data_IF_111934191457
#
_entry.id   IF_111934191457
#
_cell.length_a   1.000
_cell.length_b   1.000
_cell.length_c   1.000
_cell.angle_alpha   90.00
_cell.angle_beta   90.00
_cell.angle_gamma   90.00
#
_symmetry.space_group_name_H-M   'P 1'
#
loop_
_entity.id
_entity.type
_entity.pdbx_description
1 polymer ?
#
# COMPACT_ATOMS: atom_id res chain seq x y z
N UNK A 1 -11.19 -2.53 15.20
CA UNK A 1 -10.62 -3.05 14.00
C UNK A 1 -9.32 -2.65 13.96
N UNK A 2 -8.39 -3.39 13.79
CA UNK A 2 -6.70 -2.78 13.21
C UNK A 2 -6.89 -3.51 11.95
N UNK A 3 -6.61 -3.25 10.69
CA UNK A 3 -6.34 -3.89 9.64
C UNK A 3 -5.15 -3.74 9.20
N UNK A 4 -4.49 -5.54 8.62
CA UNK A 4 -3.40 -5.18 8.15
C UNK A 4 -3.03 -5.54 6.73
N UNK A 5 -4.13 -5.24 5.80
CA UNK A 5 -4.29 -5.75 4.61
C UNK A 5 -3.07 -5.05 3.36
N UNK A 6 -2.38 -4.16 3.67
CA UNK A 6 -1.84 -2.91 2.80
C UNK A 6 -0.09 -3.85 2.93
N UNK A 7 0.35 -4.40 3.81
CA UNK A 7 1.55 -5.01 4.48
C UNK A 7 2.79 -3.64 4.62
N UNK A 8 2.52 -2.33 4.12
CA UNK A 8 3.30 -1.38 3.86
C UNK A 8 4.07 -0.96 5.35
N UNK A 9 3.81 -1.08 6.17
CA UNK A 9 4.39 -0.99 8.05
C UNK A 9 5.16 -1.95 8.15
N UNK A 10 5.72 -2.85 7.34
CA UNK A 10 6.69 -3.77 7.91
C UNK A 10 8.18 -3.25 8.08
N UNK A 11 8.17 -3.59 9.50
CA UNK A 11 9.16 -3.54 10.02
C UNK A 11 10.17 -4.85 10.56
N UNK A 12 11.18 -4.45 10.91
CA UNK A 12 12.38 -5.96 11.40
C UNK A 12 12.06 -5.90 13.29
N UNK A 13 12.09 -6.75 13.48
CA UNK A 13 12.04 -7.02 14.91
C UNK A 13 12.46 -8.07 15.68
N UNK A 14 13.96 -7.95 16.33
CA UNK A 14 14.54 -8.87 16.85
C UNK A 14 13.86 -10.20 17.25
N UNK A 15 14.90 -11.38 16.90
CA UNK A 15 13.62 -12.77 16.95
C UNK A 15 12.61 -12.80 16.68
N UNK A 16 12.20 -12.06 15.58
CA UNK A 16 11.32 -12.43 14.78
C UNK A 16 11.52 -12.93 13.51
N UNK A 17 11.44 -14.57 12.96
CA UNK A 17 12.18 -14.50 11.41
C UNK A 17 11.51 -13.79 10.13
N UNK A 18 10.52 -12.81 10.36
CA UNK A 18 10.08 -12.36 9.48
C UNK A 18 9.63 -10.79 9.84
N UNK A 19 9.51 -10.21 9.28
CA UNK A 19 8.96 -8.69 8.96
C UNK A 19 7.40 -8.91 9.36
N UNK A 20 7.66 -7.94 10.51
CA UNK A 20 6.46 -7.89 11.32
C UNK A 20 5.53 -6.51 10.90
N UNK A 21 3.74 -6.76 10.90
CA UNK A 21 2.92 -5.38 10.27
C UNK A 21 2.99 -4.66 11.88
N UNK A 22 4.16 -3.84 11.67
CA UNK A 22 3.84 -2.80 12.70
C UNK A 22 2.29 -2.41 13.70
N UNK A 23 1.39 -1.80 12.38
CA UNK A 23 -0.01 -1.77 12.58
C UNK A 23 -0.67 -2.86 13.49
N UNK A 24 -0.20 -4.07 13.63
CA UNK A 24 -1.49 -4.74 14.64
C UNK A 24 -0.26 -5.55 15.48
N UNK A 25 0.83 -5.55 15.40
CA UNK A 25 1.66 -6.36 16.16
C UNK A 25 1.89 -5.66 17.45
N UNK A 26 1.46 -6.18 18.63
CA UNK A 26 1.09 -5.88 20.05
C UNK A 26 3.22 -5.30 20.26
N UNK A 27 3.12 -4.49 21.26
CA UNK A 27 4.19 -3.84 21.72
C UNK A 27 4.88 -4.80 23.29
N UNK A 28 6.01 -5.26 23.20
CA UNK A 28 6.76 -5.94 24.32
C UNK A 28 7.42 -5.99 24.78
N UNK A 29 7.46 -5.84 26.17
CA UNK A 29 8.99 -5.44 26.78
C UNK A 29 10.06 -6.06 26.37
N UNK A 30 11.25 -4.98 26.40
CA UNK A 30 12.55 -5.08 25.57
C UNK A 30 12.38 -5.68 24.19
N UNK A 31 11.56 -4.77 23.49
CA UNK A 31 11.19 -5.36 21.71
C UNK A 31 12.47 -4.10 21.47
N UNK A 32 13.13 -4.65 20.36
CA UNK A 32 14.06 -4.06 19.59
C UNK A 32 13.51 -3.85 18.10
N UNK A 33 13.15 -2.83 17.82
CA UNK A 33 12.64 -2.43 16.43
C UNK A 33 13.83 -1.79 15.40
N UNK A 34 13.94 -2.56 14.43
CA UNK A 34 14.64 -1.53 13.49
C UNK A 34 13.81 -1.40 12.25
N UNK A 35 13.79 -0.16 12.04
CA UNK A 35 12.80 0.57 10.74
C UNK A 35 13.39 1.17 9.62
N UNK A 36 14.76 0.70 9.68
CA UNK A 36 15.49 1.54 8.65
C UNK A 36 16.79 0.28 8.03
N UNK A 37 16.39 -0.90 8.65
CA UNK A 37 17.33 -2.44 8.38
C UNK A 37 17.21 -2.28 6.64
N UNK A 38 18.08 -3.45 5.93
CA UNK A 38 18.05 -3.37 4.52
C UNK A 38 16.98 -4.22 4.40
N UNK A 39 16.78 -5.14 5.15
CA UNK A 39 15.22 -6.21 5.49
C UNK A 39 14.17 -5.08 5.27
N UNK A 40 13.32 -4.20 6.33
CA UNK A 40 12.59 -3.26 6.62
C UNK A 40 12.38 -2.31 5.10
N UNK A 41 13.67 -1.91 4.58
CA UNK A 41 13.71 -1.44 3.15
C UNK A 41 12.94 -2.00 1.91
N UNK A 42 13.83 -3.26 1.98
CA UNK A 42 13.46 -4.35 0.50
C UNK A 42 11.95 -4.79 0.71
N UNK A 43 11.69 -4.90 2.31
CA UNK A 43 10.05 -5.33 2.06
C UNK A 43 8.90 -4.47 2.08
N UNK A 44 9.43 -2.66 1.89
CA UNK A 44 8.50 -1.67 1.69
C UNK A 44 8.76 -1.76 0.03
N UNK A 45 9.94 -1.53 -0.26
CA UNK A 45 9.53 -1.23 -1.31
C UNK A 45 9.13 -2.81 -2.72
N UNK A 46 8.65 -4.28 -1.92
CA UNK A 46 8.19 -5.46 -2.80
C UNK A 46 6.80 -5.00 -2.42
N UNK A 47 6.90 -4.62 -1.29
CA UNK A 47 5.12 -4.62 -0.78
C UNK A 47 5.03 -3.04 -2.46
N UNK A 48 5.36 -1.82 -2.31
CA UNK A 48 4.92 -0.83 -3.29
C UNK A 48 4.90 -1.18 -4.73
N UNK A 49 6.24 -2.30 -4.86
CA UNK A 49 6.07 -2.88 -6.47
C UNK A 49 4.71 -3.41 -6.59
N UNK A 50 3.92 -4.59 -6.03
CA UNK A 50 3.00 -4.94 -5.45
C UNK A 50 1.60 -4.35 -5.75
N UNK A 51 1.43 -3.28 -5.00
CA UNK A 51 0.77 -1.75 -5.16
C UNK A 51 0.38 -1.24 -6.30
N UNK A 52 1.63 -0.88 -6.86
CA UNK A 52 1.79 -0.14 -8.23
C UNK A 52 2.11 -0.87 -9.71
N UNK A 53 1.92 -2.80 -9.36
CA UNK A 53 1.83 -3.26 -10.17
C UNK A 53 0.28 -3.26 -10.59
N UNK A 54 -0.48 -3.62 -10.36
CA UNK A 54 -2.07 -3.57 -10.97
C UNK A 54 -2.79 -2.01 -10.64
N UNK A 55 -1.66 -0.64 -10.54
CA UNK A 55 -2.62 0.09 -10.38
C UNK A 55 -2.26 1.35 -12.00
N UNK A 56 -3.47 2.09 -11.85
CA UNK A 56 -3.85 2.43 -13.52
C UNK A 56 -2.48 3.47 -13.78
N UNK A 57 -2.19 3.84 -14.42
CA UNK A 57 -1.17 5.03 -14.81
C UNK A 57 -2.17 6.82 -15.12
N UNK A 58 -2.54 7.07 -14.19
CA UNK A 58 -3.74 7.75 -13.81
C UNK A 58 -3.49 9.26 -13.06
N UNK A 59 -2.29 9.52 -12.70
CA UNK A 59 -2.27 10.43 -11.86
C UNK A 59 -2.20 11.62 -12.67
N UNK A 60 -1.95 12.00 -13.63
CA UNK A 60 -2.58 13.42 -14.30
C UNK A 60 -4.11 13.22 -14.41
N UNK A 61 -4.69 12.66 -14.81
CA UNK A 61 -6.41 13.17 -14.15
C UNK A 61 -7.14 12.20 -13.20
N UNK A 62 -6.06 12.27 -12.17
CA UNK A 62 -6.24 11.85 -10.20
C UNK A 62 -6.43 13.31 -9.97
N UNK A 63 -7.77 13.37 -9.40
CA UNK A 63 -7.96 14.30 -8.03
C UNK A 63 -7.14 14.51 -7.37
N UNK A 64 -6.56 13.18 -6.69
CA UNK A 64 -5.55 13.26 -5.16
C UNK A 64 -4.39 13.79 -6.01
N UNK A 65 -3.81 13.40 -7.55
CA UNK A 65 -2.37 13.71 -7.86
C UNK A 65 -1.63 14.96 -6.89
N UNK A 66 -0.71 14.87 -6.82
CA UNK A 66 0.15 15.71 -5.58
C UNK A 66 -0.01 16.05 -3.69
N UNK A 67 -1.30 14.72 -3.66
CA UNK A 67 -1.72 14.62 -1.97
C UNK A 67 -2.05 13.45 -2.02
N UNK A 68 -1.49 12.10 -2.91
CA UNK A 68 -1.70 10.81 -2.57
C UNK A 68 -0.55 10.36 -1.90
N UNK A 69 -1.60 9.79 -0.69
CA UNK A 69 -0.16 8.97 -0.19
C UNK A 69 0.68 7.75 -0.66
N UNK A 70 0.12 7.38 -1.62
CA UNK A 70 1.09 6.14 -2.43
C UNK A 70 1.99 6.74 -3.27
N UNK A 71 2.19 7.67 -4.15
CA UNK A 71 2.67 8.54 -4.76
C UNK A 71 4.02 8.71 -4.19
N UNK A 72 3.43 9.81 -2.80
CA UNK A 72 4.67 10.37 -1.84
C UNK A 72 5.22 8.79 -1.29
N UNK A 73 5.02 7.80 -0.63
CA UNK A 73 5.76 6.82 -0.35
C UNK A 73 6.14 5.86 -1.32
N UNK A 74 5.80 5.79 -2.69
CA UNK A 74 6.27 5.10 -3.77
C UNK A 74 7.79 5.87 -3.70
N UNK A 75 7.70 7.54 -4.43
CA UNK A 75 9.14 8.18 -4.51
C UNK A 75 9.82 8.49 -2.67
N UNK A 76 9.45 8.07 -1.74
CA UNK A 76 10.12 8.00 -0.28
C UNK A 76 10.82 6.40 0.02
N UNK A 77 9.80 5.19 -0.39
CA UNK A 77 10.02 4.02 -0.21
C UNK A 77 9.74 3.05 -0.81
N UNK A 78 9.74 3.14 -2.33
CA UNK A 78 9.60 2.37 -3.23
C UNK A 78 10.55 2.50 -4.12
N UNK A 79 11.07 1.63 -5.23
CA UNK A 79 11.62 1.11 -6.24
C UNK A 79 11.77 2.62 -7.33
N UNK A 80 12.89 2.61 -7.67
CA UNK A 80 12.80 3.48 -9.29
C UNK A 80 12.03 3.14 -10.60
N UNK A 81 12.04 1.58 -10.54
CA UNK A 81 11.21 1.48 -11.83
C UNK A 81 10.35 0.15 -11.38
N UNK A 82 9.00 0.35 -11.64
CA UNK A 82 8.45 -1.64 -12.05
C UNK A 82 8.84 -1.93 -12.90
N UNK A 83 8.53 -3.75 -12.49
CA UNK A 83 9.41 -4.93 -13.32
C UNK A 83 7.52 -5.26 -13.80
N UNK A 84 6.67 -5.47 -13.78
CA UNK A 84 5.32 -5.36 -14.88
C UNK A 84 5.50 -4.86 -15.72
N UNK A 85 5.24 -5.94 -16.17
CA UNK A 85 5.33 -5.52 -17.77
C UNK A 85 4.56 -7.04 -18.67
N UNK A 86 3.56 -7.41 -17.85
CA UNK A 86 3.20 -8.77 -18.50
C UNK A 86 2.10 -8.60 -19.56
N UNK A 87 1.87 -9.06 -20.61
CA UNK A 87 1.17 -9.34 -21.77
C UNK A 87 -0.24 -8.80 -21.64
N UNK A 88 -0.35 -9.10 -20.62
CA UNK A 88 -1.98 -9.74 -19.97
C UNK A 88 -2.50 -8.13 -19.69
N UNK A 89 -1.64 -7.11 -19.63
CA UNK A 89 -2.23 -6.07 -18.52
C UNK A 89 -2.26 -6.11 -17.49
N UNK A 90 -2.77 -4.88 -17.42
CA UNK A 90 -3.12 -4.45 -15.48
C UNK A 90 -4.48 -4.51 -15.44
N UNK A 91 -5.06 -5.29 -14.55
CA UNK A 91 -6.27 -5.56 -13.88
C UNK A 91 -7.35 -4.05 -14.72
N UNK A 92 -8.52 -4.66 -14.42
CA UNK A 92 -9.56 -3.63 -14.93
C UNK A 92 -10.91 -3.65 -13.47
N UNK A 93 -11.26 -2.80 -13.20
CA UNK A 93 -12.58 -2.65 -12.66
C UNK A 93 -13.72 -2.10 -12.31
N UNK A 94 -14.87 -1.83 -12.88
CA UNK A 94 -15.68 -1.08 -12.89
C UNK A 94 -15.96 0.08 -12.10
N UNK A 95 -16.34 1.32 -12.44
CA UNK A 95 -17.07 2.01 -11.48
C UNK A 95 -18.39 2.02 -10.62
N UNK A 96 -18.51 2.44 -9.57
CA UNK A 96 -19.64 2.10 -9.06
C UNK A 96 -20.08 3.13 -8.47
N UNK A 97 -21.79 3.08 -9.12
CA UNK A 97 -22.77 4.14 -8.40
C UNK A 97 -22.98 4.22 -7.33
N UNK A 98 -22.53 5.02 -6.12
CA UNK A 98 -22.81 4.97 -4.55
C UNK A 98 -23.39 6.28 -4.21
N UNK A 99 -24.03 7.02 -5.25
CA UNK A 99 -24.85 8.28 -4.84
C UNK A 99 -23.97 9.33 -5.56
N UNK A 100 -24.43 10.55 -5.40
CA UNK A 100 -24.02 12.08 -6.40
C UNK A 100 -22.82 12.79 -5.39
N UNK A 101 -22.57 12.20 -4.06
CA UNK A 101 -21.61 13.09 -3.79
C UNK A 101 -20.28 12.37 -3.78
N UNK A 102 -19.79 10.54 -4.23
CA UNK A 102 -18.22 10.38 -4.20
C UNK A 102 -18.24 9.96 -5.56
N UNK A 103 -17.39 10.27 -6.51
CA UNK A 103 -17.07 9.90 -7.75
C UNK A 103 -16.44 8.78 -7.47
N UNK A 104 -16.32 7.47 -7.64
CA UNK A 104 -15.86 6.78 -7.37
C UNK A 104 -14.50 5.81 -9.07
N UNK A 105 -13.58 5.80 -8.64
CA UNK A 105 -12.40 5.19 -9.71
C UNK A 105 -12.02 3.96 -9.23
N UNK A 106 -12.48 2.98 -9.16
CA UNK A 106 -12.19 1.53 -8.57
C UNK A 106 -11.11 0.96 -8.93
N UNK A 107 -10.70 1.23 -10.32
CA UNK A 107 -9.11 1.22 -11.00
C UNK A 107 -8.30 1.54 -9.94
N UNK A 108 -8.25 2.32 -9.62
CA UNK A 108 -7.62 3.22 -8.47
C UNK A 108 -7.27 2.02 -7.01
N UNK A 109 -8.16 1.57 -6.68
CA UNK A 109 -8.51 1.23 -5.35
C UNK A 109 -7.10 -0.07 -5.46
N UNK A 110 -6.59 0.17 -4.38
CA UNK A 110 -5.46 -0.75 -3.54
C UNK A 110 -5.87 -1.23 -2.17
N UNK A 111 -7.86 -1.76 -2.42
CA UNK A 111 -7.95 -2.30 -1.16
C UNK A 111 -7.51 -2.88 0.28
N UNK A 112 -6.90 -1.48 0.52
CA UNK A 112 -7.01 -1.21 1.95
C UNK A 112 -8.36 -1.07 2.84
N UNK A 113 -9.05 -1.36 2.75
CA UNK A 113 -10.06 -1.68 3.03
C UNK A 113 -10.72 -0.20 4.20
N UNK A 114 -10.01 0.78 3.81
CA UNK A 114 -10.41 1.88 5.05
C UNK A 114 -12.05 2.40 5.08
N UNK A 115 -12.39 2.16 3.49
CA UNK A 115 -13.62 2.75 3.49
C UNK A 115 -14.92 1.80 4.57
N UNK A 116 -14.47 0.71 3.80
CA UNK A 116 -15.47 0.02 4.53
C UNK A 116 -15.45 -0.04 5.87
N UNK A 117 -14.31 -0.31 6.83
CA UNK A 117 -14.10 0.41 8.22
C UNK A 117 -14.81 1.31 8.91
N UNK A 118 -15.10 2.48 7.53
CA UNK A 118 -15.55 3.79 8.07
C UNK A 118 -17.08 3.73 7.79
N UNK A 119 -17.29 3.12 7.12
CA UNK A 119 -18.89 2.87 6.86
C UNK A 119 -19.64 1.88 7.62
N UNK A 120 -18.88 0.99 8.11
CA UNK A 120 -19.28 0.21 9.58
C UNK A 120 -19.10 0.47 11.01
#
# INVERSE_FOLDING_TARGET
MIAGNCRMCLVEVEKAPKPVASCAWPVQPGMVVKTNSPLAHKAREGVMEFLLANHPLDCPVCDQGGECDLQDQSMRYGGDRGRFHEIGGKRAVEDKNIGPLIKTSMNRCIHCTRCVRFAN
#
